data_IF_756872289961
#
_entry.id   IF_756872289961
#
_cell.length_a   1.000
_cell.length_b   1.000
_cell.length_c   1.000
_cell.angle_alpha   90.00
_cell.angle_beta   90.00
_cell.angle_gamma   90.00
#
_symmetry.space_group_name_H-M   'P 1'
#
loop_
_entity.id
_entity.type
_entity.pdbx_description
1 polymer ?
#
# COMPACT_ATOMS: atom_id res chain seq x y z
N UNK A 1 16.44 -6.91 -4.02
CA UNK A 1 15.36 -6.55 -3.33
C UNK A 1 14.43 -7.36 -2.84
N UNK A 2 14.27 -7.68 -1.77
CA UNK A 2 12.62 -8.23 -1.96
C UNK A 2 11.79 -6.99 -1.58
N UNK A 3 10.34 -7.35 -2.11
CA UNK A 3 9.80 -6.56 -1.66
C UNK A 3 8.69 -6.97 -0.74
N UNK A 4 9.56 -6.83 0.25
CA UNK A 4 8.75 -6.92 1.80
C UNK A 4 8.23 -5.54 2.65
N UNK A 5 6.70 -5.63 2.20
CA UNK A 5 5.89 -4.11 2.81
C UNK A 5 6.13 -3.03 2.20
N UNK A 6 6.32 -1.78 2.58
CA UNK A 6 6.00 -0.79 1.53
C UNK A 6 7.62 -0.11 1.55
N UNK A 7 8.44 -0.47 1.64
CA UNK A 7 9.81 0.06 1.87
C UNK A 7 10.75 -0.12 0.28
N UNK A 8 10.29 -0.92 -0.54
CA UNK A 8 10.01 -0.94 -1.96
C UNK A 8 10.13 0.01 -2.47
N UNK A 9 8.88 1.12 -1.89
CA UNK A 9 8.41 2.23 -2.91
C UNK A 9 9.60 3.36 -3.31
N UNK A 10 10.08 3.75 -2.21
CA UNK A 10 10.84 4.83 -2.31
C UNK A 10 12.12 4.69 -3.14
N UNK A 11 12.23 3.05 -2.82
CA UNK A 11 13.52 2.85 -3.43
C UNK A 11 12.82 2.50 -4.73
N UNK A 12 12.36 1.94 -5.42
CA UNK A 12 11.58 2.28 -6.60
C UNK A 12 11.50 3.70 -7.20
N UNK A 13 11.01 4.36 -6.77
CA UNK A 13 10.86 6.11 -7.07
C UNK A 13 12.31 6.66 -7.36
N UNK A 14 13.26 6.35 -6.82
CA UNK A 14 14.25 7.13 -6.52
C UNK A 14 15.41 6.51 -7.74
N UNK A 15 15.51 4.96 -7.75
CA UNK A 15 16.02 4.44 -9.19
C UNK A 15 15.45 4.74 -10.65
N UNK A 16 13.88 4.99 -10.38
CA UNK A 16 13.24 5.65 -11.33
C UNK A 16 13.61 6.97 -12.26
N UNK A 17 13.69 7.77 -11.02
CA UNK A 17 14.54 9.27 -10.87
C UNK A 17 15.79 9.37 -11.50
N UNK A 18 16.71 8.47 -11.05
CA UNK A 18 17.99 8.33 -11.94
C UNK A 18 18.16 7.85 -12.67
N UNK A 19 16.88 7.15 -13.69
CA UNK A 19 16.57 6.90 -15.08
C UNK A 19 17.02 5.41 -15.52
N UNK A 20 17.27 4.74 -14.22
CA UNK A 20 17.17 2.97 -13.99
C UNK A 20 16.06 2.55 -14.57
N UNK A 21 15.91 1.17 -15.44
CA UNK A 21 14.77 0.58 -15.76
C UNK A 21 14.64 -0.35 -14.26
N UNK A 22 13.80 -0.18 -13.56
CA UNK A 22 13.46 -0.82 -12.27
C UNK A 22 12.42 -1.66 -12.63
N UNK A 23 12.41 -3.39 -12.89
CA UNK A 23 11.07 -4.46 -12.68
C UNK A 23 10.62 -5.14 -11.39
N UNK A 24 9.38 -4.11 -11.29
CA UNK A 24 9.20 -4.68 -10.31
C UNK A 24 7.81 -6.39 -10.52
N UNK A 25 8.39 -7.37 -9.98
CA UNK A 25 8.11 -8.41 -10.17
C UNK A 25 7.11 -9.52 -9.29
N UNK A 26 6.11 -9.73 -9.36
CA UNK A 26 5.46 -10.61 -8.13
C UNK A 26 5.95 -11.66 -8.02
N UNK A 27 5.99 -11.98 -6.77
CA UNK A 27 7.11 -12.54 -6.25
C UNK A 27 6.38 -14.66 -5.89
N UNK A 28 4.69 -14.26 -6.47
CA UNK A 28 4.22 -15.66 -6.64
C UNK A 28 4.72 -16.53 -8.04
N UNK A 29 4.85 -15.04 -9.32
CA UNK A 29 5.31 -15.98 -10.27
C UNK A 29 6.67 -16.37 -10.63
N UNK A 30 7.94 -16.15 -9.43
CA UNK A 30 8.65 -15.97 -8.80
C UNK A 30 9.13 -17.44 -8.64
N UNK A 31 8.27 -17.63 -7.44
CA UNK A 31 7.92 -19.18 -6.95
C UNK A 31 7.99 -20.17 -7.46
N UNK A 32 7.31 -20.33 -8.56
CA UNK A 32 6.64 -21.54 -9.51
C UNK A 32 7.61 -21.57 -10.49
N UNK A 33 9.15 -21.09 -10.31
CA UNK A 33 9.93 -21.24 -11.47
C UNK A 33 11.00 -22.26 -10.72
N UNK A 34 10.57 -22.40 -9.18
CA UNK A 34 10.99 -23.75 -8.56
C UNK A 34 12.10 -23.13 -6.35
N UNK A 35 11.96 -23.78 -5.87
CA UNK A 35 11.60 -23.31 -4.76
C UNK A 35 13.84 -23.84 -4.15
N UNK A 36 14.21 -22.46 -3.83
CA UNK A 36 15.77 -22.65 -3.23
C UNK A 36 16.51 -22.53 -1.95
N UNK A 37 16.88 -23.06 -1.68
CA UNK A 37 17.74 -23.07 -0.43
C UNK A 37 18.07 -21.96 0.56
N UNK A 38 18.82 -21.11 -0.64
CA UNK A 38 19.36 -19.92 0.47
C UNK A 38 18.76 -18.65 -0.20
N UNK A 39 19.07 -17.81 0.20
CA UNK A 39 19.06 -16.35 -0.52
C UNK A 39 19.96 -15.70 -1.31
N UNK A 40 21.00 -16.23 -1.19
CA UNK A 40 22.56 -15.71 -2.22
C UNK A 40 21.99 -16.50 -3.87
N UNK A 41 21.69 -17.95 -3.46
CA UNK A 41 21.09 -18.59 -4.71
C UNK A 41 19.63 -18.08 -5.55
N UNK A 42 19.28 -17.67 -4.62
CA UNK A 42 17.52 -17.04 -5.09
C UNK A 42 17.74 -15.56 -5.97
N UNK A 43 18.92 -14.83 -5.23
CA UNK A 43 18.95 -14.16 -5.93
C UNK A 43 19.86 -13.51 -7.16
N UNK A 44 20.93 -14.72 -7.40
CA UNK A 44 21.54 -15.23 -8.83
C UNK A 44 20.44 -15.53 -9.19
N UNK A 45 19.61 -16.80 -9.11
CA UNK A 45 18.30 -17.16 -10.29
C UNK A 45 17.53 -15.98 -10.70
N UNK A 46 17.53 -15.39 -9.40
CA UNK A 46 16.61 -13.80 -10.14
C UNK A 46 17.30 -12.94 -11.32
N UNK A 47 18.87 -12.37 -10.78
CA UNK A 47 19.62 -12.22 -11.59
C UNK A 47 19.37 -13.00 -13.10
N UNK A 48 19.76 -14.10 -13.19
CA UNK A 48 19.68 -14.75 -14.47
C UNK A 48 18.13 -14.82 -15.28
N UNK A 49 17.13 -15.20 -14.30
CA UNK A 49 15.91 -14.89 -15.11
C UNK A 49 15.40 -13.30 -15.80
N UNK A 50 16.49 -11.97 -15.01
CA UNK A 50 16.29 -10.87 -15.71
C UNK A 50 16.89 -10.53 -17.15
N UNK A 51 18.19 -11.29 -16.93
CA UNK A 51 18.79 -11.26 -18.55
C UNK A 51 18.47 -12.10 -18.98
N UNK A 52 17.63 -13.37 -19.14
CA UNK A 52 16.82 -13.65 -20.40
C UNK A 52 15.45 -13.33 -20.47
N UNK A 53 15.22 -12.04 -19.44
CA UNK A 53 13.96 -11.96 -20.25
C UNK A 53 12.56 -12.40 -19.87
N UNK A 54 13.05 -13.11 -18.70
CA UNK A 54 11.52 -14.36 -18.58
C UNK A 54 10.88 -13.54 -17.24
N UNK A 55 11.50 -12.26 -16.51
CA UNK A 55 10.77 -11.85 -15.35
C UNK A 55 9.32 -11.05 -16.19
N UNK A 56 7.90 -11.51 -15.87
CA UNK A 56 7.16 -10.39 -16.60
C UNK A 56 7.27 -9.25 -15.45
N UNK A 57 6.74 -7.86 -15.52
CA UNK A 57 7.09 -7.20 -15.01
C UNK A 57 5.38 -6.50 -14.17
N UNK A 58 5.51 -5.79 -13.17
CA UNK A 58 4.17 -5.83 -12.56
C UNK A 58 3.91 -4.61 -13.51
N UNK A 59 2.63 -3.92 -13.26
CA UNK A 59 1.73 -3.04 -13.85
C UNK A 59 2.42 -1.55 -12.61
N UNK A 60 3.01 -0.59 -13.11
CA UNK A 60 3.42 0.50 -11.94
C UNK A 60 3.09 1.25 -12.06
N UNK A 61 1.48 1.96 -12.05
CA UNK A 61 0.83 3.15 -12.50
C UNK A 61 1.96 4.21 -12.51
N UNK A 62 1.92 5.45 -13.26
CA UNK A 62 3.23 6.87 -13.26
C UNK A 62 3.03 7.51 -11.49
N UNK A 63 3.44 7.81 -11.44
CA UNK A 63 3.91 9.19 -10.75
C UNK A 63 2.85 9.91 -10.55
N UNK A 64 2.28 10.77 -11.07
CA UNK A 64 0.93 10.93 -11.11
C UNK A 64 -0.14 10.61 -10.97
N UNK A 65 -0.57 9.53 -11.44
CA UNK A 65 -1.60 8.46 -10.92
C UNK A 65 -1.29 8.13 -9.24
N UNK A 66 -0.23 7.42 -9.19
CA UNK A 66 0.18 7.34 -7.67
C UNK A 66 -0.33 8.37 -6.47
N UNK A 67 -0.22 9.32 -6.81
CA UNK A 67 -0.57 10.44 -6.19
C UNK A 67 -1.66 10.78 -6.09
N UNK A 68 -2.68 10.73 -7.31
CA UNK A 68 -4.02 10.65 -7.39
C UNK A 68 -4.49 9.36 -6.64
N UNK A 69 -4.40 8.25 -7.01
CA UNK A 69 -4.69 7.00 -6.40
C UNK A 69 -4.56 7.46 -5.09
N UNK A 70 -3.14 7.84 -3.90
CA UNK A 70 -3.06 7.70 -2.81
C UNK A 70 -3.92 8.83 -2.28
N UNK A 71 -4.23 9.70 -2.88
CA UNK A 71 -4.96 10.62 -2.16
C UNK A 71 -6.90 10.40 -2.19
N UNK A 72 -7.10 9.58 -3.34
CA UNK A 72 -8.52 9.54 -3.45
C UNK A 72 -9.10 8.37 -2.37
N UNK A 73 -7.62 7.25 -2.20
CA UNK A 73 -7.86 6.16 -1.14
C UNK A 73 -7.74 6.55 0.23
N UNK A 74 -7.27 8.02 0.53
CA UNK A 74 -7.44 8.55 1.95
C UNK A 74 -8.42 9.27 2.58
N UNK A 75 -8.97 9.64 1.16
CA UNK A 75 -10.26 10.11 1.16
C UNK A 75 -11.56 9.38 1.52
N UNK A 76 -10.96 7.97 0.86
CA UNK A 76 -12.53 7.42 0.86
C UNK A 76 -12.17 6.60 2.24
N UNK A 77 -10.84 6.81 3.10
CA UNK A 77 -11.01 5.81 4.39
C UNK A 77 -11.30 6.82 5.24
N UNK A 78 -11.41 8.32 5.01
CA UNK A 78 -11.77 9.08 6.00
C UNK A 78 -13.25 9.36 5.55
N UNK A 79 -13.52 8.55 4.73
CA UNK A 79 -15.30 8.70 4.80
C UNK A 79 -15.83 7.68 5.37
N UNK A 80 -14.99 6.28 5.17
CA UNK A 80 -15.83 5.32 5.88
C UNK A 80 -15.25 5.35 7.39
N UNK A 81 -14.31 6.00 7.64
CA UNK A 81 -14.44 6.02 9.39
C UNK A 81 -14.95 7.20 9.81
N UNK A 82 -15.66 8.11 9.24
CA UNK A 82 -16.12 9.22 9.41
C UNK A 82 -17.48 8.72 10.72
N UNK A 83 -18.91 7.69 10.44
CA UNK A 83 -19.35 7.22 10.89
C UNK A 83 -18.73 7.05 12.39
N UNK A 84 -17.83 6.00 12.41
CA UNK A 84 -17.21 5.39 13.64
C UNK A 84 -16.96 6.21 14.30
N UNK A 85 -15.84 7.74 13.89
CA UNK A 85 -15.53 8.88 15.09
C UNK A 85 -17.00 9.53 15.68
N UNK A 86 -17.97 9.33 14.42
CA UNK A 86 -19.20 9.91 15.29
C UNK A 86 -19.58 8.90 16.19
N UNK A 87 -19.91 7.99 16.01
CA UNK A 87 -20.14 6.84 17.49
C UNK A 87 -18.87 7.30 18.54
N UNK A 88 -17.59 7.24 18.37
CA UNK A 88 -16.83 7.60 19.43
C UNK A 88 -16.57 8.57 20.13
N UNK A 89 -17.03 9.81 19.71
CA UNK A 89 -17.71 11.35 20.18
C UNK A 89 -18.80 11.05 20.94
N UNK A 90 -19.78 10.06 20.36
CA UNK A 90 -21.25 10.22 21.14
C UNK A 90 -20.70 9.03 22.43
N UNK A 91 -19.89 8.01 22.39
CA UNK A 91 -19.75 7.61 23.43
C UNK A 91 -18.86 8.26 24.04
N UNK A 92 -18.02 8.85 24.05
CA UNK A 92 -17.47 9.48 24.92
C UNK A 92 -18.41 10.64 25.93
N UNK A 93 -19.44 11.12 25.41
CA UNK A 93 -19.81 12.02 25.71
C UNK A 93 -21.08 11.55 26.91
N UNK A 94 -21.56 10.10 26.39
CA UNK A 94 -22.05 9.19 27.56
C UNK A 94 -21.26 8.91 28.95
N UNK A 95 -19.57 8.84 28.51
CA UNK A 95 -19.30 8.29 29.38
C UNK A 95 -18.80 9.80 30.43
N UNK A 96 -19.08 10.92 29.67
CA UNK A 96 -19.26 12.60 30.78
C UNK A 96 -20.43 12.78 31.48
N UNK A 97 -21.50 11.79 31.38
CA UNK A 97 -22.98 12.15 31.55
C UNK A 97 -23.75 13.13 30.43
N UNK A 98 -23.33 13.28 29.28
CA UNK A 98 -23.78 14.50 28.70
C UNK A 98 -24.71 13.61 27.35
N UNK A 99 -25.86 14.00 27.59
CA UNK A 99 -26.45 12.98 26.52
C UNK A 99 -27.22 13.77 25.41
N UNK A 100 -26.52 14.38 24.97
CA UNK A 100 -26.62 15.29 23.52
C UNK A 100 -27.36 14.77 22.56
N UNK A 101 -27.81 13.46 22.41
CA UNK A 101 -28.28 12.77 21.46
C UNK A 101 -30.01 13.08 22.16
N UNK A 102 -30.28 13.08 23.20
CA UNK A 102 -31.53 13.37 23.24
C UNK A 102 -32.18 14.59 23.09
N UNK A 103 -31.50 15.73 22.72
CA UNK A 103 -31.62 16.96 22.80
C UNK A 103 -31.52 17.49 21.18
N UNK A 104 -30.31 16.63 20.65
CA UNK A 104 -30.26 17.11 18.89
C UNK A 104 -29.63 16.02 18.36
N UNK A 105 -30.54 15.82 16.86
CA UNK A 105 -31.05 14.91 15.95
C UNK A 105 -29.73 14.53 15.28
N UNK A 106 -28.40 15.94 15.10
CA UNK A 106 -27.32 15.61 14.27
C UNK A 106 -26.01 16.21 15.44
N UNK A 107 -24.97 15.55 15.51
CA UNK A 107 -24.10 15.93 16.22
C UNK A 107 -23.14 16.78 15.46
N UNK A 108 -22.70 16.46 14.20
CA UNK A 108 -21.86 16.98 13.50
C UNK A 108 -22.99 18.11 12.41
N UNK A 109 -24.07 18.82 12.73
CA UNK A 109 -24.34 19.63 12.33
C UNK A 109 -25.56 19.77 11.43
#
# INVERSE_FOLDING_TARGET
MESTGVYWVQLYMRLEEDGFDVLLVNAKAIKNIGEKKTDEVNAQWIMLLHSYGLLKASFQPDNQARRIRNLSRHKDKMLKSSSREVLHMQKAMELMNIKLVNVISDILG
#
